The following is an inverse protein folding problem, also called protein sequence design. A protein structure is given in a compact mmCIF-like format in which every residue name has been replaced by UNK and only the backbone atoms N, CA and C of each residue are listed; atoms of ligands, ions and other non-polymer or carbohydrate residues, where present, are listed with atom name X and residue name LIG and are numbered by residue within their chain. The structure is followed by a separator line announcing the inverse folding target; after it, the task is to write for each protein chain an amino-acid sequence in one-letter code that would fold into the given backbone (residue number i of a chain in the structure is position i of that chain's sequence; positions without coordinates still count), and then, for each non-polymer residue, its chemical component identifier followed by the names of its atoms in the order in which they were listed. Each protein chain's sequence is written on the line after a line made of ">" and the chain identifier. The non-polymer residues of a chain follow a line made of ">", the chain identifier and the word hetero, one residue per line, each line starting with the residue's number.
data_IF_801377405424
#
_entry.id   IF_801377405424
#
_cell.length_a   1.000
_cell.length_b   1.000
_cell.length_c   1.000
_cell.angle_alpha   90.00
_cell.angle_beta   90.00
_cell.angle_gamma   90.00
#
_symmetry.space_group_name_H-M   'P 1'
#
loop_
_entity.id
_entity.type
_entity.pdbx_description
1 polymer ?
#
# COMPACT_ATOMS: atom_id res chain seq x y z
N UNK A 1 -17.46 12.24 32.01
CA UNK A 1 -16.04 12.92 32.14
C UNK A 1 -14.80 12.50 31.64
N UNK A 2 -14.80 10.96 32.66
CA UNK A 2 -13.67 9.64 31.84
C UNK A 2 -13.23 9.79 30.34
N UNK A 3 -14.72 9.19 29.72
CA UNK A 3 -14.14 8.98 28.26
C UNK A 3 -13.75 9.99 27.66
N UNK A 4 -14.21 10.99 27.91
CA UNK A 4 -13.39 12.28 26.70
C UNK A 4 -12.06 12.52 27.18
N UNK A 5 -11.55 12.78 28.67
CA UNK A 5 -10.95 12.84 28.91
C UNK A 5 -9.51 11.85 28.49
N UNK A 6 -9.94 10.40 28.55
CA UNK A 6 -9.05 9.50 27.90
C UNK A 6 -8.90 9.41 26.25
N UNK A 7 -9.85 10.13 25.86
CA UNK A 7 -10.05 10.15 23.97
C UNK A 7 -8.82 11.41 24.11
N UNK A 8 -9.06 12.38 24.64
CA UNK A 8 -8.12 13.36 24.32
C UNK A 8 -6.53 13.45 24.94
N UNK A 9 -6.12 12.38 26.23
CA UNK A 9 -4.88 11.84 25.91
C UNK A 9 -4.86 10.92 24.59
N UNK A 10 -5.23 9.95 24.09
CA UNK A 10 -4.79 9.10 23.26
C UNK A 10 -4.42 10.03 21.96
N UNK A 11 -5.62 10.80 21.65
CA UNK A 11 -5.10 11.96 20.26
C UNK A 11 -4.06 12.85 20.43
N UNK A 12 -3.87 13.61 21.68
CA UNK A 12 -2.58 13.68 22.23
C UNK A 12 -1.34 13.25 22.02
N UNK A 13 -1.66 11.76 22.29
CA UNK A 13 -0.22 11.26 22.16
C UNK A 13 0.21 11.09 20.88
N UNK A 14 -1.28 10.76 19.43
CA UNK A 14 -1.05 10.46 18.29
C UNK A 14 -0.29 11.48 17.36
N UNK A 15 -0.81 12.61 17.95
CA UNK A 15 -0.64 13.96 17.73
C UNK A 15 0.56 14.62 17.85
N UNK A 16 1.54 14.06 19.16
CA UNK A 16 2.55 14.54 19.64
C UNK A 16 3.90 14.16 18.35
N UNK A 17 4.28 13.64 17.85
CA UNK A 17 5.37 12.94 16.63
C UNK A 17 4.68 14.40 16.04
N UNK A 18 3.79 15.16 15.28
CA UNK A 18 3.29 15.77 13.99
C UNK A 18 3.85 17.11 14.88
N UNK A 19 4.29 17.14 16.36
CA UNK A 19 4.11 18.63 17.34
C UNK A 19 5.85 18.69 16.83
N UNK A 20 6.78 17.81 16.50
CA UNK A 20 8.24 17.89 16.14
C UNK A 20 8.00 18.56 14.69
N UNK A 21 7.23 18.19 13.34
CA UNK A 21 7.38 18.50 12.47
C UNK A 21 6.91 19.99 12.09
N UNK A 22 6.21 20.47 12.87
CA UNK A 22 5.58 22.25 13.43
C UNK A 22 6.30 22.98 14.06
N UNK A 23 6.91 22.37 15.07
CA UNK A 23 8.06 23.36 16.20
C UNK A 23 9.73 23.33 15.29
N UNK A 24 10.17 22.66 14.32
CA UNK A 24 11.54 22.20 13.98
C UNK A 24 11.78 22.83 12.50
N UNK A 25 10.56 22.93 11.96
CA UNK A 25 11.09 23.34 10.66
C UNK A 25 10.25 22.84 9.20
N UNK A 26 9.72 22.65 9.48
CA UNK A 26 8.81 22.68 7.64
C UNK A 26 8.93 23.85 7.25
N UNK A 27 8.30 25.14 8.09
CA UNK A 27 7.85 26.43 7.63
C UNK A 27 9.16 27.44 8.18
N UNK A 28 9.79 26.92 8.83
CA UNK A 28 11.02 27.80 9.54
C UNK A 28 12.43 27.74 9.63
N UNK A 29 13.23 26.42 9.13
CA UNK A 29 14.54 26.00 8.87
C UNK A 29 14.70 24.93 7.87
N UNK A 30 13.62 24.20 7.56
CA UNK A 30 13.63 23.30 6.36
C UNK A 30 14.36 24.43 5.08
N UNK A 31 15.82 23.75 4.79
CA UNK A 31 16.42 24.14 3.89
C UNK A 31 15.25 23.90 2.54
N UNK A 32 15.43 24.42 0.99
CA UNK A 32 14.98 23.43 0.24
C UNK A 32 14.70 21.92 0.04
N UNK A 33 13.87 21.19 -0.77
CA UNK A 33 13.99 19.90 -1.19
C UNK A 33 14.55 20.03 -2.88
N UNK A 34 15.36 19.47 -2.23
CA UNK A 34 16.53 18.30 -3.30
C UNK A 34 16.29 18.38 -4.37
N UNK A 35 16.73 18.43 -5.44
CA UNK A 35 16.47 17.84 -6.90
C UNK A 35 16.35 15.94 -6.90
N UNK A 36 17.02 15.71 -5.62
CA UNK A 36 16.92 14.27 -5.08
C UNK A 36 15.60 14.07 -4.33
N UNK A 37 15.21 14.60 -3.51
CA UNK A 37 13.57 14.95 -3.52
C UNK A 37 12.58 14.72 -3.88
N UNK A 38 12.77 15.91 -5.36
CA UNK A 38 11.68 15.62 -6.16
C UNK A 38 11.93 14.40 -6.68
N UNK A 39 13.02 13.71 -7.74
CA UNK A 39 12.94 12.46 -8.10
C UNK A 39 11.85 11.15 -7.42
N UNK A 40 12.46 11.11 -5.44
CA UNK A 40 12.33 10.47 -4.56
C UNK A 40 10.47 10.99 -4.86
N UNK A 41 9.77 11.81 -4.74
CA UNK A 41 8.53 11.68 -4.67
C UNK A 41 8.11 11.61 -5.93
N UNK A 42 8.35 12.30 -6.85
CA UNK A 42 8.19 11.75 -8.40
C UNK A 42 8.10 9.93 -8.64
N UNK A 43 9.29 9.39 -8.01
CA UNK A 43 9.49 7.69 -7.86
C UNK A 43 8.08 7.12 -6.85
N UNK A 44 7.71 7.76 -5.97
CA UNK A 44 6.76 7.10 -5.40
C UNK A 44 5.65 7.49 -5.85
N UNK A 45 5.07 8.36 -6.03
CA UNK A 45 4.12 8.46 -6.18
C UNK A 45 3.55 8.18 -7.95
N UNK A 46 4.35 8.11 -8.79
CA UNK A 46 4.15 7.46 -10.05
C UNK A 46 3.91 6.33 -9.61
N UNK A 47 5.50 5.37 -8.81
CA UNK A 47 5.46 4.06 -8.93
C UNK A 47 4.15 3.12 -8.11
N UNK A 48 4.13 4.15 -6.81
CA UNK A 48 2.89 3.61 -5.98
C UNK A 48 1.31 3.74 -7.16
N UNK A 49 1.06 4.72 -8.02
CA UNK A 49 -0.20 5.16 -8.43
C UNK A 49 0.29 3.74 -9.66
N UNK A 50 0.92 3.52 -10.52
CA UNK A 50 1.18 2.06 -10.89
C UNK A 50 0.63 1.09 -10.26
N UNK A 51 1.24 0.60 -9.30
CA UNK A 51 1.50 -0.10 -8.12
C UNK A 51 0.10 -0.30 -7.73
N UNK A 52 -0.41 0.60 -7.52
CA UNK A 52 -2.29 0.31 -6.78
C UNK A 52 -2.86 0.11 -8.19
N UNK A 53 -2.85 0.31 -9.70
CA UNK A 53 -3.35 -0.20 -10.81
C UNK A 53 -3.78 -1.98 -10.69
N UNK A 54 -2.09 -2.25 -10.46
CA UNK A 54 -1.78 -3.89 -10.01
C UNK A 54 -2.70 -3.98 -9.30
N UNK A 55 -2.65 -4.05 -8.21
CA UNK A 55 -2.89 -4.25 -6.82
C UNK A 55 -4.57 -4.50 -7.02
N UNK A 56 -5.28 -3.07 -7.36
CA UNK A 56 -6.99 -3.52 -7.55
C UNK A 56 -7.12 -4.37 -8.45
N UNK A 57 -6.39 -4.48 -9.74
CA UNK A 57 -6.42 -5.51 -10.51
C UNK A 57 -6.31 -6.95 -10.30
N UNK A 58 -5.37 -7.05 -9.38
CA UNK A 58 -4.97 -8.48 -9.16
C UNK A 58 -5.90 -8.84 -8.09
N UNK A 59 -5.70 -7.82 -7.00
CA UNK A 59 -5.97 -8.17 -5.82
C UNK A 59 -7.88 -8.49 -5.67
N UNK A 60 -8.55 -7.73 -6.33
CA UNK A 60 -10.12 -7.62 -6.71
C UNK A 60 -10.36 -9.39 -6.62
N UNK A 61 -10.17 -9.58 -7.43
CA UNK A 61 -10.73 -10.93 -8.16
C UNK A 61 -9.99 -12.00 -7.12
N UNK A 62 -8.83 -11.92 -6.52
CA UNK A 62 -8.97 -12.64 -5.00
C UNK A 62 -9.38 -12.10 -4.28
N UNK A 63 -9.73 -11.01 -3.66
CA UNK A 63 -10.59 -11.01 -2.86
C UNK A 63 -11.93 -11.78 -2.79
N UNK A 64 -12.72 -11.67 -4.07
CA UNK A 64 -14.17 -12.11 -4.30
C UNK A 64 -13.94 -13.93 -3.78
N UNK A 65 -12.90 -14.08 -4.80
CA UNK A 65 -12.69 -15.47 -4.37
C UNK A 65 -12.44 -15.97 -2.75
N UNK A 66 -11.31 -15.94 -1.98
CA UNK A 66 -11.84 -15.60 -0.97
C UNK A 66 -12.93 -15.04 0.00
N UNK A 67 -13.68 -14.11 -0.36
CA UNK A 67 -14.89 -13.87 0.09
C UNK A 67 -15.91 -14.73 -0.08
N UNK A 68 -16.19 -15.44 -1.09
CA UNK A 68 -17.04 -16.57 -1.84
C UNK A 68 -16.48 -17.77 -1.83
N UNK A 69 -15.65 -17.93 -1.58
CA UNK A 69 -15.28 -19.42 -1.53
C UNK A 69 -15.33 -20.35 -0.20
N UNK A 70 -14.96 -21.52 -0.08
CA UNK A 70 -14.83 -22.20 1.20
C UNK A 70 -13.94 -23.54 0.99
N UNK A 71 -13.26 -23.61 1.78
CA UNK A 71 -12.52 -25.29 1.35
C UNK A 71 -11.08 -25.30 2.05
N UNK A 72 -9.93 -26.20 1.84
CA UNK A 72 -8.78 -26.06 2.11
C UNK A 72 -8.14 -25.04 1.10
N UNK A 73 -8.38 -25.06 -0.19
CA UNK A 73 -7.37 -24.09 -1.16
C UNK A 73 -7.65 -22.56 -0.40
N UNK A 74 -9.08 -22.38 0.07
CA UNK A 74 -8.95 -21.44 0.49
C UNK A 74 -7.97 -21.09 1.46
N UNK A 75 -7.92 -21.57 2.51
CA UNK A 75 -7.50 -21.74 3.74
C UNK A 75 -5.63 -21.54 2.93
N UNK A 76 -5.49 -21.84 2.11
CA UNK A 76 -3.86 -22.63 1.73
C UNK A 76 -3.51 -20.60 1.17
N UNK A 77 -4.55 -20.18 0.18
CA UNK A 77 -4.63 -19.04 -0.13
C UNK A 77 -4.29 -18.27 0.95
N UNK A 78 -5.63 -17.86 1.80
CA UNK A 78 -5.23 -17.22 2.99
C UNK A 78 -4.13 -17.03 3.84
N UNK A 79 -3.23 -18.32 4.19
CA UNK A 79 -2.00 -18.28 4.58
C UNK A 79 -0.92 -17.61 3.30
N UNK A 80 -1.14 -17.57 2.48
CA UNK A 80 -0.10 -17.15 1.73
C UNK A 80 -0.26 -15.76 1.53
N UNK A 81 -1.41 -15.23 1.94
CA UNK A 81 -1.66 -13.80 1.50
C UNK A 81 -1.21 -12.89 2.96
N UNK A 82 -1.81 -14.08 4.02
CA UNK A 82 -1.22 -13.58 5.29
C UNK A 82 0.39 -13.93 5.47
N UNK A 83 1.39 -14.29 4.99
CA UNK A 83 2.39 -14.56 5.24
C UNK A 83 3.47 -13.20 4.99
N UNK A 84 3.31 -12.67 4.09
CA UNK A 84 4.33 -11.36 4.03
C UNK A 84 3.74 -10.45 5.29
N UNK A 85 2.53 -9.94 5.31
CA UNK A 85 2.30 -9.39 6.54
C UNK A 85 3.06 -9.61 7.86
N UNK A 86 3.27 -10.47 8.12
CA UNK A 86 3.79 -11.72 9.52
C UNK A 86 4.79 -11.60 9.26
N UNK A 87 6.02 -11.39 8.19
CA UNK A 87 7.18 -10.82 8.19
C UNK A 87 7.84 -9.77 8.39
N UNK A 88 9.01 -9.19 8.95
CA UNK A 88 9.72 -7.79 8.69
C UNK A 88 10.10 -7.48 7.16
N UNK A 89 9.82 -6.27 6.90
CA UNK A 89 9.59 -6.35 5.77
C UNK A 89 11.29 -6.31 4.56
N UNK A 90 12.41 -5.46 5.89
CA UNK A 90 13.65 -5.91 5.43
C UNK A 90 13.88 -7.60 4.81
N UNK A 91 13.58 -8.57 5.86
CA UNK A 91 13.48 -10.10 5.42
C UNK A 91 12.50 -10.22 4.88
N UNK A 92 11.61 -9.43 3.97
CA UNK A 92 11.15 -10.21 3.03
C UNK A 92 11.78 -9.35 1.62
N UNK A 93 12.53 -8.14 1.94
CA UNK A 93 13.31 -7.53 0.76
C UNK A 93 14.48 -8.57 0.47
N UNK A 94 15.09 -9.38 1.28
CA UNK A 94 16.36 -10.52 1.27
C UNK A 94 15.87 -11.41 0.39
N UNK A 95 14.55 -11.84 1.03
CA UNK A 95 14.14 -13.50 0.47
C UNK A 95 13.85 -13.25 -1.08
N UNK A 96 12.75 -11.51 -1.54
CA UNK A 96 12.53 -10.76 -3.11
C UNK A 96 14.09 -11.24 -3.56
N UNK A 97 15.37 -10.72 -3.30
CA UNK A 97 16.72 -10.62 -3.71
C UNK A 97 17.15 -12.10 -4.05
N UNK A 98 16.78 -13.05 -2.99
CA UNK A 98 17.47 -14.51 -3.55
C UNK A 98 16.17 -14.73 -4.33
N UNK A 99 15.21 -14.76 -5.12
CA UNK A 99 14.50 -15.43 -5.91
C UNK A 99 14.39 -14.84 -6.94
N UNK A 100 14.40 -13.38 -6.92
CA UNK A 100 14.39 -12.34 -8.32
C UNK A 100 15.67 -11.62 -8.57
N UNK A 101 16.63 -11.68 -8.14
CA UNK A 101 18.08 -11.14 -8.28
C UNK A 101 18.33 -11.52 -9.34
N UNK A 102 19.55 -11.38 -10.03
CA UNK A 102 20.03 -11.47 -11.21
C UNK A 102 20.94 -12.72 -11.54
N UNK A 103 21.40 -12.74 -10.57
CA UNK A 103 22.08 -14.90 -10.49
C UNK A 103 20.86 -15.77 -10.31
N UNK A 104 20.15 -15.32 -10.20
CA UNK A 104 18.68 -16.36 -9.55
C UNK A 104 17.82 -16.62 -10.57
N UNK A 105 17.22 -17.61 -10.45
CA UNK A 105 16.36 -18.93 -11.73
C UNK A 105 15.41 -17.56 -12.40
N UNK A 106 14.47 -17.35 -11.26
CA UNK A 106 13.24 -16.34 -11.73
C UNK A 106 13.99 -14.41 -12.42
N UNK A 107 14.81 -14.37 -12.22
CA UNK A 107 15.88 -13.51 -12.16
C UNK A 107 16.74 -13.35 -13.28
N UNK A 108 16.96 -14.20 -13.94
CA UNK A 108 17.81 -14.65 -15.46
C UNK A 108 16.74 -14.45 -15.83
N UNK A 109 15.35 -15.00 -15.50
CA UNK A 109 13.72 -15.67 -16.89
C UNK A 109 13.65 -13.95 -16.74
N UNK A 110 13.49 -13.15 -16.33
CA UNK A 110 12.72 -12.02 -16.38
C UNK A 110 13.87 -11.27 -16.97
N UNK A 111 15.44 -11.17 -16.63
CA UNK A 111 16.54 -10.54 -17.47
C UNK A 111 16.23 -11.17 -18.67
N UNK A 112 15.90 -12.18 -19.44
CA UNK A 112 16.01 -12.79 -20.53
C UNK A 112 15.18 -11.96 -21.28
N UNK A 113 14.13 -11.71 -21.08
CA UNK A 113 12.50 -10.84 -21.28
C UNK A 113 13.30 -9.34 -21.14
N UNK A 114 13.94 -9.11 -20.63
CA UNK A 114 14.42 -7.19 -20.85
C UNK A 114 13.79 -6.91 -19.48
N UNK A 115 13.70 -7.19 -18.65
CA UNK A 115 13.00 -6.88 -16.90
C UNK A 115 14.10 -7.14 -16.19
N UNK A 116 14.69 -6.07 -15.78
CA UNK A 116 15.78 -5.96 -14.47
C UNK A 116 14.43 -6.29 -13.28
N UNK A 117 14.99 -6.75 -12.44
CA UNK A 117 14.08 -6.67 -11.22
C UNK A 117 14.95 -6.73 -10.03
N UNK A 118 16.14 -5.81 -10.19
CA UNK A 118 17.13 -5.04 -9.21
C UNK A 118 17.06 -3.67 -9.85
N UNK A 119 16.95 -2.82 -8.59
CA UNK A 119 17.41 -1.33 -8.70
C UNK A 119 17.21 -0.71 -10.21
N UNK A 120 15.77 -0.93 -10.23
CA UNK A 120 14.69 -0.69 -11.40
C UNK A 120 13.70 -0.19 -11.36
N UNK A 121 13.00 0.73 -12.11
CA UNK A 121 11.56 0.74 -11.72
C UNK A 121 10.75 -0.44 -11.52
N UNK A 122 10.76 -1.04 -12.36
CA UNK A 122 10.16 -2.61 -12.63
C UNK A 122 10.65 -3.44 -11.46
N UNK A 123 11.74 -3.45 -10.27
CA UNK A 123 11.87 -3.60 -9.01
C UNK A 123 11.46 -3.04 -7.75
N UNK A 124 10.91 -1.58 -8.21
CA UNK A 124 10.45 -0.77 -7.35
C UNK A 124 8.51 -1.22 -7.43
N UNK A 125 8.14 -1.44 -8.52
CA UNK A 125 6.78 -2.12 -8.73
C UNK A 125 7.22 -3.15 -7.87
N UNK A 126 7.78 -4.05 -8.62
CA UNK A 126 7.65 -5.80 -7.56
C UNK A 126 7.44 -5.38 -6.30
N UNK A 127 7.96 -4.51 -5.27
CA UNK A 127 8.51 -4.93 -4.14
C UNK A 127 7.03 -3.94 -3.37
N UNK A 128 6.82 -2.58 -4.28
CA UNK A 128 5.40 -2.12 -3.66
C UNK A 128 3.86 -2.60 -4.21
N UNK A 129 4.11 -3.40 -4.48
CA UNK A 129 3.56 -4.42 -4.98
C UNK A 129 3.33 -5.50 -4.16
N UNK A 130 4.95 -6.06 -3.75
CA UNK A 130 4.28 -7.13 -2.56
C UNK A 130 4.18 -6.92 -1.35
N UNK A 131 4.14 -5.65 -1.16
CA UNK A 131 3.95 -5.16 0.08
C UNK A 131 2.65 -5.16 0.29
N UNK A 132 2.34 -4.19 -0.40
CA UNK A 132 1.06 -4.03 0.02
C UNK A 132 -0.55 -4.61 -0.72
N UNK A 133 -0.07 -5.55 -1.79
CA UNK A 133 -1.23 -6.29 -2.26
C UNK A 133 -2.23 -7.15 -1.37
N UNK A 134 -1.03 -7.67 -0.20
CA UNK A 134 -2.05 -8.67 1.35
C UNK A 134 -2.94 -7.36 1.88
N UNK A 135 -2.42 -6.61 2.15
CA UNK A 135 -3.27 -5.21 3.02
C UNK A 135 -4.48 -4.52 2.27
N UNK A 136 -4.65 -5.07 1.01
CA UNK A 136 -5.54 -4.70 0.22
C UNK A 136 -6.45 -5.72 0.07
N UNK A 137 -5.91 -7.50 -0.45
CA UNK A 137 -6.72 -8.43 -0.17
C UNK A 137 -7.27 -8.98 0.97
N UNK A 138 -6.51 -8.03 2.02
CA UNK A 138 -7.67 -8.89 3.27
C UNK A 138 -8.39 -7.92 3.52
N UNK A 139 -8.78 -6.33 3.43
CA UNK A 139 -9.39 -4.98 3.68
C UNK A 139 -10.57 -5.78 2.55
N UNK A 140 -10.23 -5.64 1.21
CA UNK A 140 -11.22 -5.69 0.61
C UNK A 140 -11.86 -6.95 0.34
N UNK A 141 -11.72 -8.22 1.03
CA UNK A 141 -12.23 -9.30 1.45
C UNK A 141 -13.29 -9.17 2.64
N UNK A 142 -13.01 -8.37 3.23
CA UNK A 142 -13.80 -8.38 4.74
C UNK A 142 -14.83 -7.44 4.12
N UNK A 143 -14.65 -6.74 3.32
CA UNK A 143 -15.53 -5.58 2.94
C UNK A 143 -16.70 -6.78 2.15
N UNK A 144 -15.96 -7.06 1.14
CA UNK A 144 -16.96 -8.02 0.25
C UNK A 144 -17.82 -8.87 1.16
N UNK A 145 -17.24 -9.37 1.91
CA UNK A 145 -17.74 -10.56 3.03
C UNK A 145 -18.87 -9.91 3.83
N UNK A 146 -19.42 -8.48 4.11
CA UNK A 146 -19.96 -8.03 4.44
C UNK A 146 -21.38 -7.74 3.72
N UNK A 147 -21.48 -8.19 2.37
CA UNK A 147 -22.48 -8.17 1.13
C UNK A 147 -23.12 -9.29 1.60
N UNK A 148 -24.05 -9.64 1.87
CA UNK A 148 -25.09 -10.52 1.51
C UNK A 148 -25.10 -11.37 0.38
N UNK A 149 -24.80 -13.26 0.44
CA UNK A 149 -24.58 -13.95 -0.81
C UNK A 149 -25.85 -13.88 -1.72
N UNK A 150 -27.12 -13.84 -0.94
CA UNK A 150 -28.52 -13.61 -1.76
C UNK A 150 -28.78 -12.78 -2.51
N UNK A 151 -28.00 -11.54 -2.53
CA UNK A 151 -28.32 -10.39 -3.66
C UNK A 151 -27.88 -10.93 -4.80
N UNK A 152 -26.11 -11.66 -4.90
CA UNK A 152 -26.15 -12.20 -6.13
C UNK A 152 -27.23 -13.23 -6.35
N UNK A 153 -27.25 -13.87 -5.67
CA UNK A 153 -28.34 -15.19 -6.05
C UNK A 153 -29.69 -14.57 -6.58
N UNK A 154 -30.25 -13.31 -6.10
CA UNK A 154 -31.21 -12.95 -6.53
C UNK A 154 -30.81 -12.21 -8.46
N UNK A 155 -29.95 -11.65 -8.55
CA UNK A 155 -29.42 -10.93 -9.59
C UNK A 155 -29.50 -11.91 -10.70
N UNK A 156 -28.72 -13.65 -10.18
CA UNK A 156 -28.40 -14.61 -11.21
C UNK A 156 -29.93 -15.24 -11.37
N UNK A 157 -31.28 -15.34 -10.89
CA UNK A 157 -32.35 -15.70 -11.13
C UNK A 157 -33.06 -14.72 -12.39
N UNK A 158 -32.38 -13.76 -11.92
CA UNK A 158 -32.70 -12.18 -13.24
C UNK A 158 -31.82 -12.53 -14.15
N UNK A 159 -31.03 -13.13 -15.04
CA UNK A 159 -30.39 -13.93 -15.98
C UNK A 159 -29.05 -13.43 -15.95
N UNK A 160 -28.78 -12.50 -14.65
CA UNK A 160 -27.01 -12.56 -14.44
C UNK A 160 -25.57 -14.23 -14.86
N UNK A 161 -24.99 -13.69 -15.02
CA UNK A 161 -23.60 -14.47 -14.78
C UNK A 161 -23.27 -14.75 -13.48
N UNK A 162 -23.10 -15.51 -13.03
CA UNK A 162 -22.01 -14.76 -11.46
C UNK A 162 -20.58 -13.74 -11.43
N UNK A 163 -20.21 -13.76 -12.21
CA UNK A 163 -19.23 -12.70 -13.10
C UNK A 163 -19.89 -11.25 -13.00
N UNK A 164 -21.00 -11.41 -13.43
CA UNK A 164 -21.50 -10.24 -13.89
C UNK A 164 -22.69 -9.47 -12.39
N UNK A 165 -22.94 -10.45 -11.67
CA UNK A 165 -23.58 -10.58 -10.01
C UNK A 165 -22.60 -9.70 -9.56
N UNK A 166 -21.10 -10.22 -9.69
CA UNK A 166 -20.27 -9.41 -8.57
C UNK A 166 -19.89 -8.52 -8.93
N UNK A 167 -19.66 -7.91 -10.20
CA UNK A 167 -19.73 -6.84 -10.96
C UNK A 167 -20.38 -6.03 -10.37
N UNK A 168 -22.12 -5.93 -10.80
CA UNK A 168 -23.27 -5.22 -10.97
C UNK A 168 -23.48 -5.19 -9.33
N UNK A 169 -23.49 -5.64 -8.44
CA UNK A 169 -24.30 -6.14 -7.17
C UNK A 169 -23.31 -5.94 -5.99
N UNK A 170 -22.16 -7.06 -6.06
CA UNK A 170 -21.14 -7.19 -5.00
C UNK A 170 -20.44 -6.14 -4.91
N UNK A 171 -19.18 -5.31 -5.51
CA UNK A 171 -18.46 -4.18 -6.06
C UNK A 171 -19.31 -3.20 -5.66
N UNK A 172 -20.60 -2.63 -6.08
CA UNK A 172 -20.99 -1.63 -5.70
C UNK A 172 -21.57 -1.31 -4.56
N UNK A 173 -22.12 -2.96 -3.53
CA UNK A 173 -22.59 -2.68 -2.50
C UNK A 173 -21.41 -2.80 -1.59
N UNK A 174 -20.13 -3.33 -2.10
CA UNK A 174 -18.50 -3.29 -0.87
C UNK A 174 -18.09 -2.25 -1.00
N UNK A 175 -18.47 -1.21 -1.70
CA UNK A 175 -17.89 0.25 -2.65
C UNK A 175 -17.11 1.22 -1.03
N UNK A 176 -17.59 1.19 0.03
CA UNK A 176 -17.41 1.83 0.78
C UNK A 176 -16.30 1.42 2.24
N UNK A 177 -16.38 -0.11 2.15
CA UNK A 177 -15.11 -0.78 2.46
C UNK A 177 -13.99 -1.21 1.63
N UNK A 178 -14.04 -1.16 0.05
CA UNK A 178 -13.40 -1.23 -0.63
C UNK A 178 -12.55 -0.10 -1.38
N UNK A 179 -13.52 1.25 -0.57
CA UNK A 179 -12.27 2.38 -0.73
C UNK A 179 -11.27 2.52 0.60
N UNK A 180 -11.64 2.09 1.70
CA UNK A 180 -11.09 1.74 2.55
C UNK A 180 -9.98 1.12 2.48
N UNK A 181 -10.31 -0.17 1.32
CA UNK A 181 -8.98 -1.24 1.54
C UNK A 181 -8.20 -0.52 0.53
N UNK A 182 -8.54 0.22 -0.76
CA UNK A 182 -7.54 1.03 -1.59
C UNK A 182 -6.63 2.15 -0.61
N UNK A 183 -7.27 2.81 0.67
CA UNK A 183 -6.51 3.89 1.28
C UNK A 183 -5.87 3.34 2.00
N UNK A 184 -5.75 1.68 2.66
CA UNK A 184 -4.89 1.09 3.70
C UNK A 184 -3.81 0.50 2.61
N UNK A 185 -4.07 0.52 1.38
CA UNK A 185 -3.28 -0.03 0.72
C UNK A 185 -2.10 1.00 0.08
N UNK A 186 -2.73 1.88 -0.53
CA UNK A 186 -2.19 3.15 -0.21
C UNK A 186 -1.26 3.94 0.35
N UNK A 187 -1.44 3.69 1.64
CA UNK A 187 -0.68 4.30 2.83
C UNK A 187 0.69 3.19 2.98
N UNK A 188 0.14 1.86 3.08
CA UNK A 188 1.42 0.87 2.65
C UNK A 188 2.64 0.69 1.77
N UNK A 189 1.45 1.35 0.61
CA UNK A 189 2.58 1.44 -0.51
C UNK A 189 3.23 2.32 -1.05
N UNK A 190 2.92 3.59 -0.57
CA UNK A 190 3.93 4.58 -0.22
C UNK A 190 4.84 4.53 0.89
N UNK A 191 4.41 4.00 2.24
CA UNK A 191 5.52 3.67 3.29
C UNK A 191 6.03 2.34 3.14
N UNK A 192 6.33 2.28 2.11
CA UNK A 192 7.27 0.90 2.27
C UNK A 192 8.60 1.36 1.73
N UNK A 193 9.84 0.78 2.90
CA UNK A 193 11.08 1.23 3.47
C UNK A 193 11.79 -0.33 3.01
N UNK A 194 11.25 -1.32 3.73
CA UNK A 194 12.33 -2.50 4.15
C UNK A 194 12.81 -2.98 2.51
N UNK A 195 11.49 -3.53 2.31
CA UNK A 195 11.66 -4.01 0.77
C UNK A 195 12.59 -3.36 -0.34
N UNK A 196 12.29 -2.27 -0.32
CA UNK A 196 12.45 -1.23 -0.97
C UNK A 196 13.87 -0.91 -1.12
N UNK A 197 14.40 -0.76 -0.12
CA UNK A 197 15.99 -0.61 0.62
C UNK A 197 16.80 -2.08 0.19
N UNK A 198 16.15 -3.25 -0.28
CA UNK A 198 17.00 -3.91 -0.52
C UNK A 198 16.96 -4.32 -2.02
N UNK A 199 15.85 -4.30 -2.60
CA UNK A 199 15.31 -4.78 -3.95
C UNK A 199 15.75 -3.53 -4.79
N UNK A 200 15.40 -2.59 -4.41
CA UNK A 200 15.46 -1.14 -5.78
C UNK A 200 15.57 0.45 -4.54
N UNK A 201 16.60 -0.14 -4.14
CA UNK A 201 17.45 1.09 -3.97
C UNK A 201 17.34 2.38 -5.04
N UNK A 202 17.53 2.05 -6.08
CA UNK A 202 17.41 3.21 -7.06
C UNK A 202 16.25 2.78 -7.70
N UNK A 203 15.64 3.63 -8.61
CA UNK A 203 15.15 4.90 -8.22
C UNK A 203 14.71 4.46 -6.72
N UNK A 204 15.06 5.37 -5.84
CA UNK A 204 15.24 6.04 -4.81
C UNK A 204 13.51 6.48 -4.54
N UNK A 205 12.70 5.68 -3.89
CA UNK A 205 11.18 6.42 -3.12
C UNK A 205 11.15 7.22 -1.70
N UNK A 206 10.17 8.03 -1.66
CA UNK A 206 10.75 8.60 -0.40
C UNK A 206 10.93 8.29 1.10
N UNK A 207 10.97 6.99 1.29
CA UNK A 207 11.45 6.50 2.13
C UNK A 207 12.24 6.21 2.48
N UNK A 208 13.37 5.56 1.56
CA UNK A 208 14.76 5.26 1.10
C UNK A 208 15.48 6.62 0.96
N UNK A 209 14.89 7.83 0.29
CA UNK A 209 15.56 9.01 0.52
C UNK A 209 15.89 9.73 1.56
N UNK A 210 14.65 9.27 2.37
CA UNK A 210 14.55 9.95 4.08
C UNK A 210 15.46 9.45 4.53
N UNK A 211 16.00 8.41 4.40
CA UNK A 211 16.96 7.25 5.12
C UNK A 211 18.17 7.66 4.36
N UNK A 212 18.31 8.09 4.00
CA UNK A 212 19.46 8.49 3.32
C UNK A 212 20.16 9.67 3.44
N UNK A 213 18.97 11.07 3.30
CA UNK A 213 18.97 12.40 4.00
C UNK A 213 19.61 12.18 5.16
N UNK A 214 18.53 11.71 6.30
CA UNK A 214 19.40 11.46 7.94
C UNK A 214 20.59 10.91 8.02
N UNK A 215 21.08 9.88 7.33
CA UNK A 215 22.28 9.54 7.19
C UNK A 215 23.63 10.60 7.06
N UNK A 216 23.32 11.08 5.99
CA UNK A 216 24.25 12.47 5.04
C UNK A 216 24.06 13.88 5.33
N UNK A 217 23.12 13.67 5.96
CA UNK A 217 23.01 15.58 6.15
C UNK A 217 22.53 15.78 7.57
N UNK A 218 21.81 14.86 8.10
CA UNK A 218 21.52 14.42 9.33
C UNK A 218 19.76 14.83 9.84
N UNK A 219 19.42 14.58 11.21
CA UNK A 219 17.95 14.38 11.34
C UNK A 219 16.72 16.00 10.89
N UNK A 220 17.78 17.18 11.02
CA UNK A 220 17.10 18.24 10.64
C UNK A 220 16.70 18.71 8.89
N UNK A 221 17.39 17.64 8.14
CA UNK A 221 17.68 18.19 6.45
C UNK A 221 16.50 17.49 6.35
N UNK A 222 15.84 16.31 7.31
CA UNK A 222 14.52 15.65 6.48
C UNK A 222 13.08 16.17 6.78
N UNK A 223 13.19 17.07 7.56
CA UNK A 223 11.59 17.82 7.71
C UNK A 223 10.48 18.02 6.17
N UNK A 224 11.18 18.77 5.45
CA UNK A 224 10.68 19.23 4.52
C UNK A 224 10.21 18.24 3.60
N UNK A 225 10.89 16.97 3.48
CA UNK A 225 10.74 16.04 2.90
C UNK A 225 9.81 14.76 3.53
N UNK A 226 9.83 15.01 4.82
CA UNK A 226 8.35 14.21 5.72
C UNK A 226 6.99 15.17 5.63
N UNK A 227 7.13 16.18 5.34
CA UNK A 227 6.02 17.19 5.35
C UNK A 227 5.22 16.36 4.04
N UNK A 228 6.29 16.71 2.58
CA UNK A 228 5.52 16.43 1.23
C UNK A 228 5.27 14.70 1.20
N UNK A 229 6.05 14.04 2.37
CA UNK A 229 5.45 12.49 2.29
C UNK A 229 3.64 12.11 3.16
N UNK A 230 3.59 12.77 4.02
CA UNK A 230 2.33 13.67 4.57
C UNK A 230 1.55 13.51 3.60
N UNK A 231 1.72 14.79 3.22
CA UNK A 231 1.08 15.45 1.76
C UNK A 231 1.00 14.52 0.67
N UNK A 232 1.84 13.65 0.32
CA UNK A 232 1.49 12.39 -0.72
C UNK A 232 0.48 11.48 -0.29
N UNK A 233 0.38 11.32 0.73
CA UNK A 233 -0.35 10.08 1.63
C UNK A 233 -1.50 10.35 1.84
N UNK A 234 -1.58 11.20 2.65
CA UNK A 234 -3.12 11.82 3.20
C UNK A 234 -4.25 12.05 1.91
N UNK A 235 -3.97 12.61 0.99
CA UNK A 235 -4.78 13.26 0.09
C UNK A 235 -5.92 12.31 -0.75
N UNK A 236 -5.57 11.01 -0.79
CA UNK A 236 -6.01 9.83 -1.17
C UNK A 236 -7.15 9.36 0.14
N UNK A 237 -6.97 8.68 1.21
CA UNK A 237 -7.63 8.27 2.20
C UNK A 237 -8.49 9.05 2.77
N UNK A 238 -8.37 10.96 2.95
CA UNK A 238 -9.19 11.65 3.64
C UNK A 238 -10.22 11.62 2.38
N UNK A 239 -9.85 11.73 0.82
CA UNK A 239 -10.99 12.15 -0.58
C UNK A 239 -11.84 11.00 -0.25
N UNK A 240 -11.01 9.73 -0.50
CA UNK A 240 -12.25 8.40 -0.63
C UNK A 240 -13.00 8.17 0.73
N UNK A 241 -12.70 8.86 2.00
CA UNK A 241 -13.50 8.30 3.38
C UNK A 241 -14.69 9.43 3.21
N UNK A 242 -14.13 11.06 2.76
CA UNK A 242 -15.43 11.92 2.57
C UNK A 242 -16.14 11.39 1.52
N UNK A 243 -15.84 10.82 0.55
CA UNK A 243 -16.98 10.10 -0.54
C UNK A 243 -17.72 9.05 0.13
N UNK A 244 -17.46 8.29 1.03
CA UNK A 244 -17.66 7.07 1.52
C UNK A 244 -18.91 7.55 2.90
N UNK A 245 -18.78 8.71 3.63
CA UNK A 245 -19.79 9.22 4.00
C UNK A 245 -21.06 9.55 3.08
N UNK A 246 -20.73 10.65 2.16
CA UNK A 246 -21.69 11.20 1.19
C UNK A 246 -22.58 10.42 0.59
N UNK A 247 -22.36 9.35 0.75
CA UNK A 247 -23.48 8.35 -0.12
C UNK A 247 -23.76 7.18 1.13
#
# INVERSE_FOLDING_TARGET
>A
MLRAGFLLLVLAFLLAPLSGLLGNGFFWQGGALSPQDWAAIATSLIGGAVAMVVIVLAGTPLALYLARSRGRLVLLAEAVVLMPMLMPTLALGILLAVVYGPSAPLGRVFGALGIALTNTPAAFLLATVYAALPTYVVAARGAIAQVPPDYEELARTLGDTPFRAQLRVTLPLARRGLSAAVSLAWVRALGEFGIILIVAYYPAGMPVQLWTDVQDLGLQAVFPLVGMFLLATLPLPLWLGLRARAV
#
